data_IF_562636846861
#
_entry.id   IF_562636846861
#
_cell.length_a   1.000
_cell.length_b   1.000
_cell.length_c   1.000
_cell.angle_alpha   90.00
_cell.angle_beta   90.00
_cell.angle_gamma   90.00
#
_symmetry.space_group_name_H-M   'P 1'
#
loop_
_entity.id
_entity.type
_entity.pdbx_description
1 polymer ?
#
# COMPACT_ATOMS: atom_id res chain seq x y z
N UNK A 1 18.65 -2.16 -19.18
CA UNK A 1 19.64 -2.70 -18.03
C UNK A 1 20.07 -1.36 -16.86
N UNK A 2 18.66 -1.48 -16.18
CA UNK A 2 18.80 -0.32 -14.71
C UNK A 2 18.61 -0.83 -13.11
N UNK A 3 18.60 -1.91 -13.24
CA UNK A 3 18.37 -2.64 -11.57
C UNK A 3 19.27 -2.67 -10.82
N UNK A 4 20.05 -2.10 -10.72
CA UNK A 4 21.69 -2.09 -10.10
C UNK A 4 22.13 -1.06 -8.98
N UNK A 5 21.38 0.38 -9.07
CA UNK A 5 22.10 1.45 -8.57
C UNK A 5 21.30 1.80 -7.07
N UNK A 6 20.24 1.46 -6.61
CA UNK A 6 18.80 1.93 -5.81
C UNK A 6 19.15 1.39 -4.53
N UNK A 7 20.09 0.19 -3.46
CA UNK A 7 20.16 0.04 -2.86
C UNK A 7 20.93 0.20 -2.07
N UNK A 8 21.88 1.37 -1.91
CA UNK A 8 22.34 2.29 -1.20
C UNK A 8 21.55 2.50 0.51
N UNK A 9 21.85 2.15 1.40
CA UNK A 9 20.47 1.97 2.71
C UNK A 9 21.08 3.37 2.85
N UNK A 10 20.10 4.14 3.29
CA UNK A 10 19.35 5.53 4.11
C UNK A 10 19.40 5.50 5.30
N UNK A 11 20.73 5.54 5.77
CA UNK A 11 20.77 5.81 7.39
C UNK A 11 19.64 7.11 7.49
N UNK A 12 18.44 6.88 8.17
CA UNK A 12 17.94 7.89 8.74
C UNK A 12 18.05 9.13 10.41
N UNK A 13 19.07 8.14 11.05
CA UNK A 13 19.44 8.23 12.53
C UNK A 13 20.73 9.25 11.84
N UNK A 14 20.90 10.03 11.02
CA UNK A 14 22.18 10.62 10.82
C UNK A 14 21.59 12.19 9.88
N UNK A 15 20.10 12.47 9.90
CA UNK A 15 19.41 13.46 9.08
C UNK A 15 18.46 14.01 10.13
N UNK A 16 19.30 15.63 10.82
CA UNK A 16 17.46 16.24 11.51
C UNK A 16 16.51 16.57 10.65
N UNK A 17 15.54 16.48 11.47
CA UNK A 17 14.05 15.82 10.49
C UNK A 17 13.65 17.87 9.96
N UNK A 18 14.49 18.35 10.12
CA UNK A 18 14.25 19.51 9.44
C UNK A 18 15.11 19.59 7.80
N UNK A 19 16.34 18.64 7.87
CA UNK A 19 16.83 18.23 6.75
C UNK A 19 16.24 17.53 5.37
N UNK A 20 15.17 16.72 6.13
CA UNK A 20 14.25 15.83 5.48
C UNK A 20 13.35 16.35 5.12
N UNK A 21 12.59 17.27 5.75
CA UNK A 21 11.19 18.07 5.32
C UNK A 21 12.08 19.30 4.21
N UNK A 22 12.99 20.00 4.27
CA UNK A 22 13.43 20.59 2.88
C UNK A 22 14.13 19.56 1.81
N UNK A 23 14.10 18.39 1.88
CA UNK A 23 14.41 17.69 0.66
C UNK A 23 13.13 16.83 0.24
N UNK A 24 12.72 16.66 0.91
CA UNK A 24 10.63 16.20 0.41
C UNK A 24 9.93 17.56 -0.38
N UNK A 25 10.16 18.81 0.35
CA UNK A 25 10.12 19.80 -0.46
C UNK A 25 10.30 19.90 -1.96
N UNK A 26 11.62 20.12 -1.89
CA UNK A 26 12.44 20.28 -2.99
C UNK A 26 11.80 18.61 -4.14
N UNK A 27 11.76 18.02 -3.85
CA UNK A 27 11.43 16.26 -4.88
C UNK A 27 9.88 16.86 -5.17
N UNK A 28 9.08 17.45 -4.12
CA UNK A 28 7.74 17.77 -4.08
C UNK A 28 7.60 18.95 -5.61
N UNK A 29 8.37 19.98 -5.70
CA UNK A 29 8.36 21.18 -6.30
C UNK A 29 8.87 20.77 -7.92
N UNK A 30 9.66 19.34 -7.49
CA UNK A 30 10.17 18.89 -9.26
C UNK A 30 9.44 17.96 -9.71
N UNK A 31 8.28 17.50 -9.09
CA UNK A 31 7.28 16.80 -9.61
C UNK A 31 6.11 18.11 -10.05
N UNK A 32 6.09 18.82 -9.49
CA UNK A 32 5.02 20.04 -9.41
C UNK A 32 4.99 20.83 -11.06
N UNK A 33 6.52 21.27 -11.09
CA UNK A 33 7.19 21.54 -12.66
C UNK A 33 6.85 20.61 -13.56
N UNK A 34 6.43 19.08 -13.45
CA UNK A 34 6.49 18.33 -14.37
C UNK A 34 5.38 18.43 -15.09
N UNK A 35 3.91 18.66 -13.88
CA UNK A 35 2.51 18.82 -14.65
C UNK A 35 2.22 19.17 -15.23
N UNK A 36 1.90 19.12 -16.78
CA UNK A 36 1.40 19.84 -18.00
C UNK A 36 0.16 20.58 -17.20
N UNK A 37 0.18 21.67 -17.83
CA UNK A 37 -1.13 22.96 -18.26
C UNK A 37 -2.33 22.51 -18.74
N UNK A 38 -2.34 21.05 -19.05
CA UNK A 38 -3.60 20.64 -19.97
C UNK A 38 -4.75 20.10 -19.24
N UNK A 39 -5.45 19.59 -20.21
CA UNK A 39 -6.84 19.42 -20.12
C UNK A 39 -6.82 17.57 -19.39
N UNK A 40 -5.76 17.02 -19.97
CA UNK A 40 -5.26 15.27 -19.61
C UNK A 40 -4.29 14.72 -18.64
N UNK A 41 -3.87 16.24 -17.69
CA UNK A 41 -2.59 15.59 -16.96
C UNK A 41 -3.35 15.77 -15.43
N UNK A 42 -2.85 14.62 -14.62
CA UNK A 42 -3.52 14.86 -13.64
C UNK A 42 -2.97 16.61 -12.82
N UNK A 43 -4.22 17.12 -12.36
CA UNK A 43 -4.22 18.44 -11.76
C UNK A 43 -3.08 18.76 -10.74
N UNK A 44 -2.43 19.86 -10.76
CA UNK A 44 -1.61 20.09 -9.77
C UNK A 44 -2.33 20.12 -7.90
N UNK A 45 -3.99 20.04 -7.91
CA UNK A 45 -4.03 20.03 -6.71
C UNK A 45 -4.06 18.65 -6.55
N UNK A 46 -4.74 17.67 -7.07
CA UNK A 46 -4.32 16.19 -7.27
C UNK A 46 -3.34 15.75 -6.63
N UNK A 47 -2.71 15.98 -7.25
CA UNK A 47 -0.64 15.30 -7.27
C UNK A 47 -0.24 16.13 -6.17
N UNK A 48 -0.39 17.30 -5.45
CA UNK A 48 -0.45 18.32 -3.78
C UNK A 48 -1.20 17.00 -3.16
N UNK A 49 -1.99 16.75 -3.00
CA UNK A 49 -3.18 16.25 -1.88
C UNK A 49 -2.94 14.50 -1.94
N UNK A 50 -1.95 13.86 -2.90
CA UNK A 50 -1.57 12.75 -3.13
C UNK A 50 -0.40 12.40 -2.23
N UNK A 51 0.48 13.23 -2.92
CA UNK A 51 1.78 13.88 -2.12
C UNK A 51 1.62 13.77 -0.95
N UNK A 52 1.30 14.95 -0.53
CA UNK A 52 1.19 15.28 1.51
C UNK A 52 0.72 14.09 2.10
N UNK A 53 -0.56 13.68 1.46
CA UNK A 53 -1.16 12.03 2.17
C UNK A 53 -0.08 11.08 2.66
N UNK A 54 0.48 10.61 0.82
CA UNK A 54 1.54 10.07 1.36
C UNK A 54 2.41 9.83 1.89
N UNK A 55 3.21 11.12 2.12
CA UNK A 55 4.47 11.45 2.67
C UNK A 55 3.80 11.52 4.45
N UNK A 56 2.77 12.05 4.41
CA UNK A 56 2.26 12.14 5.80
C UNK A 56 1.89 10.91 6.75
N UNK A 57 1.32 9.92 5.40
CA UNK A 57 1.00 8.58 6.27
C UNK A 57 2.15 8.17 6.47
N UNK A 58 3.17 7.85 5.56
CA UNK A 58 4.72 7.59 5.68
C UNK A 58 5.16 7.61 7.26
N UNK A 59 5.30 8.88 7.32
CA UNK A 59 5.47 9.20 8.29
C UNK A 59 5.02 8.38 9.62
N UNK A 60 3.58 8.73 9.92
CA UNK A 60 2.60 8.63 11.13
C UNK A 60 2.90 6.88 11.40
N UNK A 61 3.19 6.05 10.23
CA UNK A 61 3.48 4.62 10.82
C UNK A 61 4.96 3.98 11.36
N UNK A 62 6.03 5.54 11.41
CA UNK A 62 6.85 5.40 11.38
C UNK A 62 7.28 5.62 12.84
N UNK A 63 6.18 6.78 13.54
CA UNK A 63 6.53 6.58 14.34
C UNK A 63 5.87 5.59 15.73
N UNK A 64 6.61 5.38 16.29
CA UNK A 64 6.59 4.06 17.64
C UNK A 64 6.33 4.47 18.73
N UNK A 65 4.86 4.11 19.12
CA UNK A 65 3.95 4.18 20.45
C UNK A 65 3.55 5.96 20.64
N UNK A 66 2.62 6.39 19.59
CA UNK A 66 2.51 7.78 20.07
C UNK A 66 1.68 6.99 21.49
N UNK A 67 1.48 8.24 22.37
CA UNK A 67 0.46 8.62 23.42
C UNK A 67 -0.49 8.36 22.79
N UNK A 68 -1.62 7.32 23.70
CA UNK A 68 -2.96 7.16 23.18
C UNK A 68 -3.16 9.08 23.39
N UNK A 69 -3.94 9.78 22.19
CA UNK A 69 -4.64 11.13 22.30
C UNK A 69 -5.09 10.79 23.80
N UNK A 70 -5.30 12.72 24.29
CA UNK A 70 -6.15 12.64 25.32
C UNK A 70 -7.48 12.13 25.40
N UNK A 71 -8.12 12.00 23.78
CA UNK A 71 -9.94 11.70 23.50
C UNK A 71 -9.80 9.73 23.66
N UNK A 72 -8.32 9.32 23.59
CA UNK A 72 -8.80 8.43 23.32
C UNK A 72 -8.41 7.53 24.69
N UNK A 73 -7.80 8.51 25.89
CA UNK A 73 -7.73 8.28 26.90
C UNK A 73 -8.58 8.09 28.02
N UNK A 74 -9.78 9.05 27.37
CA UNK A 74 -11.04 8.98 28.26
C UNK A 74 -12.15 8.01 27.99
N UNK A 75 -11.90 7.14 26.77
CA UNK A 75 -12.62 6.12 26.53
C UNK A 75 -12.18 4.87 27.79
N UNK A 76 -10.79 4.51 28.07
CA UNK A 76 -10.41 3.53 29.26
C UNK A 76 -10.96 4.79 30.75
N UNK A 77 -11.25 5.69 30.62
CA UNK A 77 -11.66 6.35 31.96
C UNK A 77 -13.19 6.14 31.91
N UNK A 78 -13.45 5.91 30.85
CA UNK A 78 -15.78 5.66 31.31
C UNK A 78 -15.63 4.26 31.14
N UNK A 79 -14.87 3.13 30.64
CA UNK A 79 -15.41 1.46 30.67
C UNK A 79 -15.16 1.26 31.65
N UNK A 80 -13.90 1.63 32.65
CA UNK A 80 -13.90 1.00 34.03
C UNK A 80 -13.08 -0.23 34.36
N UNK A 81 -12.01 -0.34 33.16
CA UNK A 81 -11.78 -1.91 32.54
C UNK A 81 -10.46 -1.84 32.94
N UNK A 82 -9.82 -3.08 34.50
CA UNK A 82 -8.89 -2.63 34.91
C UNK A 82 -7.47 -2.98 34.59
N UNK A 83 -7.61 -3.14 32.94
CA UNK A 83 -6.36 -3.83 32.26
C UNK A 83 -6.34 -2.70 31.17
N UNK A 84 -5.75 -1.62 31.88
CA UNK A 84 -5.66 -0.19 30.84
C UNK A 84 -4.70 -0.26 29.74
N UNK A 85 -3.60 -1.11 30.06
CA UNK A 85 -2.74 -1.51 29.21
C UNK A 85 -2.72 -2.17 28.42
N UNK A 86 -3.34 -3.50 28.52
CA UNK A 86 -3.43 -3.78 27.37
C UNK A 86 -4.59 -3.80 26.46
N UNK A 87 -5.74 -2.37 26.96
CA UNK A 87 -6.25 -1.80 26.08
C UNK A 87 -5.21 -0.94 25.05
N UNK A 88 -4.48 -0.09 25.72
CA UNK A 88 -3.78 0.51 24.86
C UNK A 88 -3.12 -0.17 23.83
N UNK A 89 -2.17 -0.74 23.98
CA UNK A 89 -1.64 -2.25 23.06
C UNK A 89 -2.88 -2.16 21.60
N UNK A 90 -3.56 -2.67 22.45
CA UNK A 90 -4.72 -3.56 21.23
C UNK A 90 -4.80 -2.21 20.42
N UNK A 91 -5.82 -1.07 20.76
CA UNK A 91 -5.77 -0.17 20.13
C UNK A 91 -4.77 0.59 19.43
N UNK A 92 -3.07 1.02 19.68
CA UNK A 92 -2.36 0.89 18.86
C UNK A 92 -2.02 0.42 18.22
N UNK A 93 -2.57 -0.90 18.35
CA UNK A 93 -2.07 -2.00 17.36
C UNK A 93 -3.28 -2.27 16.12
N UNK A 94 -4.21 -1.36 16.23
CA UNK A 94 -5.64 -1.62 15.51
C UNK A 94 -5.08 0.12 14.45
N UNK A 95 -4.72 0.97 15.41
CA UNK A 95 -4.60 2.07 14.69
C UNK A 95 -3.62 1.85 13.75
N UNK A 96 -2.06 1.49 14.28
CA UNK A 96 -1.06 0.94 12.76
C UNK A 96 -1.73 0.32 11.93
N UNK A 97 -2.42 -0.50 11.93
CA UNK A 97 -3.10 -1.62 10.87
C UNK A 97 -3.83 -0.35 10.15
N UNK A 98 -4.52 0.53 10.36
CA UNK A 98 -5.68 1.07 9.95
C UNK A 98 -4.71 2.19 9.02
N UNK A 99 -3.90 2.81 9.29
CA UNK A 99 -2.56 3.75 9.13
C UNK A 99 -1.80 3.20 7.86
N UNK A 100 -1.46 1.61 8.43
CA UNK A 100 -0.68 1.26 6.96
C UNK A 100 -1.71 0.82 5.88
N UNK A 101 -2.79 0.19 6.13
CA UNK A 101 -3.95 0.04 4.85
C UNK A 101 -3.79 1.62 4.08
N UNK A 102 -4.05 2.80 4.57
CA UNK A 102 -4.19 3.83 3.94
C UNK A 102 -3.03 4.29 3.74
N UNK A 103 -1.95 4.14 3.89
CA UNK A 103 -0.47 4.22 3.28
C UNK A 103 -0.18 3.71 2.28
N UNK A 104 -0.90 2.34 1.86
CA UNK A 104 -0.78 1.74 0.91
C UNK A 104 -1.94 1.95 0.11
N UNK A 105 -2.86 2.65 0.33
CA UNK A 105 -3.86 2.98 -0.34
C UNK A 105 -3.07 4.42 -1.28
N UNK A 106 -2.64 5.70 -0.58
CA UNK A 106 -2.21 6.74 -0.98
C UNK A 106 -0.82 6.40 -1.81
N UNK A 107 -0.29 5.54 -1.53
CA UNK A 107 0.84 4.93 -2.29
C UNK A 107 0.82 4.36 -3.66
N UNK A 108 -0.69 4.11 -4.03
CA UNK A 108 -1.27 2.87 -4.99
C UNK A 108 -1.26 4.65 -6.00
N UNK A 109 -2.08 5.52 -5.03
CA UNK A 109 -2.58 6.88 -6.24
C UNK A 109 -1.63 7.76 -6.30
N UNK A 110 -0.42 7.73 -5.33
CA UNK A 110 0.80 8.37 -5.80
C UNK A 110 1.22 7.90 -7.17
N UNK A 111 1.35 6.35 -6.98
CA UNK A 111 2.03 5.48 -7.83
C UNK A 111 0.73 5.63 -9.75
N UNK A 112 -0.16 5.78 -9.66
CA UNK A 112 -1.29 6.12 -10.81
C UNK A 112 -0.65 7.55 -11.12
N UNK A 113 -0.40 8.57 -10.12
CA UNK A 113 0.41 10.04 -11.35
C UNK A 113 1.39 10.28 -11.31
N UNK A 114 2.71 9.17 -10.89
CA UNK A 114 4.07 9.00 -11.33
C UNK A 114 4.06 8.18 -12.49
N UNK A 115 2.94 7.69 -12.58
CA UNK A 115 3.23 6.54 -14.47
C UNK A 115 2.80 7.61 -15.22
N UNK A 116 1.69 8.36 -14.88
CA UNK A 116 1.46 9.10 -16.24
C UNK A 116 2.90 10.49 -16.11
N UNK A 117 2.92 10.52 -15.68
CA UNK A 117 4.27 11.77 -15.68
C UNK A 117 5.34 10.94 -16.48
N UNK A 118 5.76 9.71 -15.64
CA UNK A 118 6.48 8.53 -16.79
C UNK A 118 6.08 8.22 -18.22
N UNK A 119 4.76 8.11 -18.21
CA UNK A 119 4.31 8.17 -19.51
C UNK A 119 4.54 9.46 -20.62
N UNK A 120 4.75 10.53 -20.15
CA UNK A 120 4.99 12.20 -20.62
C UNK A 120 6.03 12.23 -21.08
N UNK A 121 7.06 11.83 -19.95
CA UNK A 121 8.23 12.92 -20.15
C UNK A 121 9.42 12.21 -21.48
N UNK A 122 9.99 12.74 -21.92
CA UNK A 122 10.78 12.61 -22.73
C UNK A 122 12.09 11.81 -22.11
N UNK A 123 12.48 12.54 -21.06
CA UNK A 123 13.74 11.03 -20.12
C UNK A 123 12.96 11.08 -19.08
N UNK A 124 12.90 9.87 -18.63
CA UNK A 124 12.51 9.58 -17.77
C UNK A 124 13.90 9.07 -15.99
N UNK A 125 14.89 9.15 -16.57
CA UNK A 125 15.89 8.91 -15.40
C UNK A 125 15.57 9.68 -14.47
N UNK A 126 15.21 10.97 -14.71
CA UNK A 126 15.27 12.09 -13.53
C UNK A 126 14.04 11.73 -12.40
N UNK A 127 12.72 11.52 -13.22
CA UNK A 127 11.56 11.26 -12.40
C UNK A 127 12.05 9.69 -11.57
N UNK A 128 12.51 8.66 -12.02
CA UNK A 128 12.48 7.60 -11.06
C UNK A 128 14.10 7.92 -9.91
N UNK A 129 15.11 8.60 -10.50
CA UNK A 129 15.73 9.22 -9.13
C UNK A 129 15.16 10.02 -8.08
N UNK A 130 14.38 10.43 -8.20
CA UNK A 130 13.62 11.45 -7.41
C UNK A 130 12.22 10.84 -6.94
N UNK A 131 11.56 9.64 -7.55
CA UNK A 131 10.66 8.81 -6.78
C UNK A 131 11.69 8.03 -5.60
N UNK A 132 13.18 7.52 -6.46
CA UNK A 132 13.64 6.72 -5.15
C UNK A 132 14.04 7.07 -4.33
N UNK A 133 15.28 8.66 -4.64
CA UNK A 133 15.07 9.90 -3.04
C UNK A 133 14.08 9.64 -2.07
N UNK A 134 12.64 9.59 -2.67
CA UNK A 134 11.71 10.23 -1.75
C UNK A 134 11.30 8.87 -1.07
N UNK A 135 11.05 7.46 -1.77
CA UNK A 135 10.94 6.29 -1.01
C UNK A 135 11.85 5.87 -0.24
N UNK A 136 13.00 6.31 -0.20
CA UNK A 136 14.28 6.54 0.68
C UNK A 136 13.79 7.19 1.76
N UNK A 137 13.81 8.61 2.02
CA UNK A 137 13.42 9.48 3.05
C UNK A 137 11.67 9.06 3.90
N UNK A 138 11.24 8.69 2.68
CA UNK A 138 9.88 7.81 3.74
C UNK A 138 10.23 6.30 4.19
N UNK A 139 11.26 6.13 4.12
CA UNK A 139 11.47 4.15 4.68
C UNK A 139 10.78 3.17 3.87
N UNK A 140 9.92 3.63 2.50
CA UNK A 140 9.08 2.69 1.93
C UNK A 140 9.77 1.55 1.27
N UNK A 141 10.60 0.61 1.30
CA UNK A 141 11.10 -0.41 0.68
C UNK A 141 10.14 -1.12 -0.31
N UNK A 142 9.13 -1.00 -0.03
CA UNK A 142 8.40 -1.73 -0.98
C UNK A 142 8.11 -0.86 -2.27
N UNK A 143 7.68 0.79 -2.05
CA UNK A 143 7.69 1.55 -3.33
C UNK A 143 9.55 1.36 -3.79
N UNK A 144 10.27 1.21 -3.42
CA UNK A 144 11.45 1.65 -3.37
C UNK A 144 11.75 0.34 -4.39
N UNK A 145 11.24 -1.20 -4.29
CA UNK A 145 11.57 -2.20 -4.95
C UNK A 145 10.84 -2.21 -6.06
N UNK A 146 9.33 -1.60 -6.03
CA UNK A 146 8.59 -1.40 -7.06
C UNK A 146 8.54 -0.62 -8.49
N UNK A 147 9.62 0.68 -7.97
CA UNK A 147 10.60 1.26 -9.37
C UNK A 147 11.56 0.20 -9.80
N UNK A 148 12.32 -0.58 -8.97
CA UNK A 148 13.18 -1.03 -9.59
C UNK A 148 13.22 -2.60 -10.41
N UNK A 149 12.08 -2.75 -10.37
CA UNK A 149 11.58 -3.69 -10.97
C UNK A 149 11.08 -3.10 -12.69
N UNK A 150 11.28 -3.77 -13.75
CA UNK A 150 10.66 -3.94 -14.98
C UNK A 150 9.27 -3.85 -14.87
N UNK A 151 8.64 -3.09 -15.32
CA UNK A 151 7.05 -3.85 -15.32
C UNK A 151 6.91 -4.95 -16.16
N UNK A 152 6.03 -5.48 -15.40
CA UNK A 152 5.51 -7.35 -15.89
C UNK A 152 5.44 -6.95 -16.86
N UNK A 153 5.96 -7.69 -18.21
CA UNK A 153 5.34 -7.69 -19.60
C UNK A 153 3.58 -8.05 -19.52
N UNK A 154 2.55 -7.23 -19.68
CA UNK A 154 1.15 -7.62 -19.55
C UNK A 154 1.59 -8.64 -19.74
N UNK A 155 1.19 -9.97 -19.14
CA UNK A 155 1.19 -11.13 -19.37
C UNK A 155 -1.17 -11.09 -20.02
N UNK A 156 -0.57 -10.87 -22.14
CA UNK A 156 -2.25 -11.50 -22.28
C UNK A 156 -1.42 -12.33 -22.42
N UNK A 157 -2.37 -13.47 -21.53
CA UNK A 157 -2.95 -14.36 -21.98
C UNK A 157 -3.22 -14.48 -23.12
N UNK A 158 -2.10 -15.08 -24.43
CA UNK A 158 -2.71 -15.23 -25.88
C UNK A 158 -3.73 -16.08 -26.71
N UNK A 159 -4.83 -16.26 -25.51
CA UNK A 159 -6.10 -17.06 -25.86
C UNK A 159 -7.31 -15.93 -26.02
N UNK A 160 -7.47 -15.55 -27.01
CA UNK A 160 -8.43 -15.12 -27.24
C UNK A 160 -9.82 -15.90 -26.39
N UNK A 161 -9.62 -16.37 -24.88
CA UNK A 161 -11.14 -16.46 -24.29
C UNK A 161 -11.92 -15.56 -24.04
N UNK A 162 -12.48 -15.46 -25.00
CA UNK A 162 -13.66 -14.48 -25.27
C UNK A 162 -14.41 -14.54 -23.73
N UNK A 163 -14.88 -14.42 -22.37
CA UNK A 163 -15.66 -14.48 -21.46
C UNK A 163 -17.19 -14.15 -22.15
N UNK A 164 -17.41 -15.14 -22.52
CA UNK A 164 -19.05 -15.23 -23.16
C UNK A 164 -19.99 -16.37 -22.54
N UNK A 165 -19.22 -16.62 -21.20
CA UNK A 165 -20.30 -17.57 -20.76
C UNK A 165 -20.44 -16.92 -19.19
N UNK A 166 -20.13 -15.84 -18.57
CA UNK A 166 -20.29 -15.50 -16.69
C UNK A 166 -22.04 -15.61 -16.87
N UNK A 167 -22.68 -15.67 -17.94
CA UNK A 167 -24.10 -16.08 -17.74
C UNK A 167 -25.00 -17.52 -18.00
N UNK A 168 -24.06 -18.38 -18.17
CA UNK A 168 -24.65 -19.91 -18.36
C UNK A 168 -23.96 -20.94 -17.27
N UNK A 169 -24.68 -20.70 -15.91
CA UNK A 169 -24.38 -21.80 -15.09
C UNK A 169 -25.03 -22.93 -16.03
N UNK A 170 -24.75 -24.37 -16.35
CA UNK A 170 -25.38 -25.03 -16.85
C UNK A 170 -26.22 -26.07 -15.68
N UNK A 171 -27.08 -26.01 -14.98
CA UNK A 171 -27.91 -26.53 -14.02
C UNK A 171 -28.43 -27.87 -14.71
N UNK A 172 -28.28 -28.73 -13.49
CA UNK A 172 -28.32 -30.08 -14.06
C UNK A 172 -28.93 -31.02 -12.51
N UNK A 173 -30.48 -31.17 -12.76
CA UNK A 173 -30.87 -31.90 -11.47
C UNK A 173 -30.97 -30.76 -9.91
N UNK A 174 -31.29 -29.77 -10.55
CA UNK A 174 -31.34 -28.35 -9.17
C UNK A 174 -29.59 -28.40 -8.20
N UNK A 175 -28.50 -29.31 -9.12
CA UNK A 175 -27.33 -28.82 -8.57
C UNK A 175 -26.51 -27.71 -9.75
N UNK A 176 -25.78 -26.74 -9.21
CA UNK A 176 -24.59 -26.57 -9.96
C UNK A 176 -23.26 -26.99 -10.52
N UNK A 177 -23.82 -27.61 -12.22
CA UNK A 177 -22.46 -28.03 -12.51
C UNK A 177 -21.14 -27.62 -12.75
N UNK A 178 -20.12 -27.58 -11.79
CA UNK A 178 -18.92 -27.04 -11.54
C UNK A 178 -18.13 -27.24 -12.77
N UNK A 179 -17.88 -26.76 -13.64
CA UNK A 179 -17.15 -26.85 -14.97
C UNK A 179 -15.60 -26.52 -14.00
N UNK A 180 -14.61 -27.10 -14.78
CA UNK A 180 -12.89 -27.15 -14.17
C UNK A 180 -12.28 -25.82 -14.10
N UNK A 181 -12.92 -24.85 -15.02
CA UNK A 181 -12.79 -23.23 -14.93
C UNK A 181 -12.54 -22.62 -13.78
N UNK A 182 -13.95 -23.28 -13.28
CA UNK A 182 -14.38 -22.51 -11.18
C UNK A 182 -13.58 -23.65 -10.19
N UNK A 183 -12.56 -24.17 -10.12
CA UNK A 183 -11.63 -24.83 -9.50
C UNK A 183 -10.59 -23.48 -8.76
N UNK A 184 -11.47 -22.21 -8.03
CA UNK A 184 -10.37 -21.28 -7.61
C UNK A 184 -9.72 -22.82 -6.31
N UNK A 185 -8.51 -22.79 -6.41
CA UNK A 185 -7.76 -23.66 -5.90
C UNK A 185 -7.42 -22.80 -4.09
N UNK A 186 -8.21 -22.53 -3.26
CA UNK A 186 -8.25 -22.40 -2.21
C UNK A 186 -7.47 -23.64 -1.51
N UNK A 187 -6.32 -23.51 -1.45
CA UNK A 187 -5.27 -24.03 -0.85
C UNK A 187 -5.20 -23.70 0.66
N UNK A 188 -6.64 -23.27 1.19
CA UNK A 188 -7.02 -23.45 2.80
C UNK A 188 -6.72 -24.80 3.54
N UNK A 189 -5.73 -25.24 4.39
CA UNK A 189 -5.27 -26.28 5.31
C UNK A 189 -6.45 -26.12 5.96
N UNK A 190 -7.61 -26.34 6.26
CA UNK A 190 -8.49 -26.96 7.49
C UNK A 190 -7.19 -27.68 8.65
N UNK A 191 -7.26 -26.93 9.62
CA UNK A 191 -6.78 -27.53 10.71
C UNK A 191 -8.11 -28.26 11.69
N UNK A 192 -8.42 -29.41 11.25
CA UNK A 192 -9.47 -30.76 11.82
C UNK A 192 -8.85 -30.36 12.98
N UNK A 193 -9.74 -29.88 14.55
CA UNK A 193 -9.37 -29.95 15.28
C UNK A 193 -10.38 -31.23 15.65
N UNK A 194 -9.37 -32.33 16.23
CA UNK A 194 -9.96 -33.52 16.70
C UNK A 194 -10.54 -33.15 18.55
N UNK A 195 -11.86 -33.38 18.09
CA UNK A 195 -12.77 -33.43 19.21
C UNK A 195 -12.62 -34.84 19.80
N UNK A 196 -11.75 -35.19 20.63
CA UNK A 196 -12.21 -37.06 21.75
C UNK A 196 -13.24 -36.95 22.62
N UNK A 197 -14.49 -36.88 22.20
CA UNK A 197 -15.46 -37.52 22.76
C UNK A 197 -15.76 -38.80 23.11
N UNK A 198 -15.98 -39.36 24.15
CA UNK A 198 -16.68 -40.86 24.57
C UNK A 198 -16.05 -41.90 24.89
N UNK A 199 -15.75 -42.36 25.79
CA UNK A 199 -16.40 -43.26 26.60
C UNK A 199 -16.37 -43.81 28.16
N UNK A 200 -17.78 -44.10 28.67
CA UNK A 200 -18.74 -44.00 29.77
C UNK A 200 -18.13 -45.66 29.80
N UNK A 201 -17.15 -46.25 30.62
CA UNK A 201 -17.99 -47.16 31.55
C UNK A 201 -17.31 -47.38 32.56
#
# INVERSE_FOLDING_TARGET
>A
MFTKFYKTGFDKSAFPDSKIETEIEKIKRFFENLLPAGRSAPSIFDFRETFERYVGLSFEIQTENPEPSTSEQEFYRITNHQQKELGEICLNRRNRNRLAFHQKLARGDFFLIFEKLVAAAPDKQPLFEQAAELFRLVDDNEALDRIGRPAPAPAQTTGNETVNDLGKEKWKNGKPQLTAANRISTNLRIISATTSSSAKD
#
